data_IF_088114337623
#
_entry.id   IF_088114337623
#
_cell.length_a   1.000
_cell.length_b   1.000
_cell.length_c   1.000
_cell.angle_alpha   90.00
_cell.angle_beta   90.00
_cell.angle_gamma   90.00
#
_symmetry.space_group_name_H-M   'P 1'
#
loop_
_entity.id
_entity.type
_entity.pdbx_description
1 polymer ?
#
# COMPACT_ATOMS: atom_id res chain seq x y z
N UNK A 1 -9.58 -6.31 14.12
CA UNK A 1 -8.28 -6.78 14.71
C UNK A 1 -7.56 -4.98 14.53
N UNK A 2 -7.58 -5.16 15.37
CA UNK A 2 -6.85 -3.39 16.46
C UNK A 2 -5.26 -3.69 16.95
N UNK A 3 -4.09 -2.94 16.27
CA UNK A 3 -2.97 -2.81 17.18
C UNK A 3 -3.40 -2.77 18.58
N UNK A 4 -2.22 -2.99 19.48
CA UNK A 4 -2.16 -2.54 20.70
C UNK A 4 -2.32 -1.05 21.10
N UNK A 5 -2.95 -0.33 22.25
CA UNK A 5 -2.62 0.97 22.93
C UNK A 5 -1.42 1.59 22.70
N UNK A 6 -0.50 0.97 23.19
CA UNK A 6 0.56 0.72 23.40
C UNK A 6 1.82 1.35 21.90
N UNK A 7 1.14 0.76 20.95
CA UNK A 7 1.61 1.02 19.69
C UNK A 7 1.17 2.34 19.12
N UNK A 8 -0.21 2.97 19.39
CA UNK A 8 -0.49 4.40 19.42
C UNK A 8 0.07 5.40 20.29
N UNK A 9 -0.09 5.05 21.41
CA UNK A 9 1.01 5.74 22.43
C UNK A 9 2.84 6.04 22.41
N UNK A 10 3.03 4.97 20.92
CA UNK A 10 4.81 5.36 21.39
C UNK A 10 4.35 5.79 19.89
N UNK A 11 4.15 5.72 18.85
CA UNK A 11 3.89 6.68 17.53
C UNK A 11 3.47 7.90 17.58
N UNK A 12 2.06 8.40 18.66
CA UNK A 12 2.07 9.92 18.89
C UNK A 12 2.94 10.31 20.02
N UNK A 13 3.78 9.80 20.72
CA UNK A 13 5.30 10.18 21.40
C UNK A 13 6.04 10.47 20.55
N UNK A 14 6.39 9.61 19.24
CA UNK A 14 7.60 10.04 18.31
C UNK A 14 6.95 11.29 17.72
N UNK A 15 5.85 11.52 17.30
CA UNK A 15 5.11 12.62 16.41
C UNK A 15 5.41 14.03 17.03
N UNK A 16 5.27 13.60 18.31
CA UNK A 16 5.16 15.16 19.27
C UNK A 16 6.92 15.85 19.40
N UNK A 17 7.60 14.69 19.38
CA UNK A 17 9.49 14.62 19.46
C UNK A 17 9.54 15.72 17.74
N UNK A 18 8.95 14.76 16.63
CA UNK A 18 9.14 15.39 15.14
C UNK A 18 8.72 16.74 15.08
N UNK A 19 7.64 17.05 15.72
CA UNK A 19 6.81 18.74 16.22
C UNK A 19 7.47 19.48 16.66
N UNK A 20 8.27 19.55 17.86
CA UNK A 20 9.08 20.20 18.64
C UNK A 20 10.54 20.23 17.45
N UNK A 21 10.57 19.66 17.09
CA UNK A 21 12.13 19.40 16.34
C UNK A 21 11.67 20.80 15.06
N UNK A 22 10.34 20.47 14.53
CA UNK A 22 10.37 21.20 13.30
C UNK A 22 10.16 22.55 13.89
N UNK A 23 9.91 22.56 15.15
CA UNK A 23 8.85 24.03 15.67
C UNK A 23 7.65 24.52 15.54
N UNK A 24 6.63 23.43 15.35
CA UNK A 24 5.19 23.41 15.30
C UNK A 24 5.07 23.13 15.92
N UNK A 25 3.37 24.14 16.32
CA UNK A 25 3.00 23.58 17.21
C UNK A 25 1.74 22.27 16.84
N UNK A 26 1.53 22.29 16.13
CA UNK A 26 0.57 21.05 15.80
C UNK A 26 0.54 20.57 14.37
N UNK A 27 0.03 19.62 13.88
CA UNK A 27 0.08 19.06 12.38
C UNK A 27 -1.55 18.50 12.30
N UNK A 28 -2.26 19.40 11.06
CA UNK A 28 -3.44 18.41 10.71
C UNK A 28 -3.35 17.89 9.68
N UNK A 29 -3.78 16.92 10.38
CA UNK A 29 -3.84 14.96 9.58
C UNK A 29 -5.09 15.10 8.37
N UNK A 30 -5.45 14.69 7.34
CA UNK A 30 -6.76 14.78 6.62
C UNK A 30 -6.59 13.03 5.86
N UNK A 31 -5.61 12.59 5.69
CA UNK A 31 -5.35 11.25 5.09
C UNK A 31 -5.69 10.18 5.82
N UNK A 32 -6.59 9.24 5.24
CA UNK A 32 -7.04 8.57 6.46
C UNK A 32 -6.26 7.00 6.93
N UNK A 33 -5.22 7.00 6.02
CA UNK A 33 -4.29 5.89 6.59
C UNK A 33 -3.34 6.98 7.29
N UNK A 34 -3.28 8.31 7.66
CA UNK A 34 -2.36 8.73 8.87
C UNK A 34 -3.38 8.74 9.93
N UNK A 35 -4.56 9.20 9.77
CA UNK A 35 -5.70 8.73 10.67
C UNK A 35 -5.39 7.72 11.41
N UNK A 36 -5.88 6.63 10.88
CA UNK A 36 -5.46 5.41 11.14
C UNK A 36 -3.89 4.82 11.79
N UNK A 37 -3.54 5.59 11.46
CA UNK A 37 -1.89 5.09 11.88
C UNK A 37 -1.60 5.82 13.62
N UNK A 38 -1.92 7.18 13.57
CA UNK A 38 -2.36 7.92 14.90
C UNK A 38 -3.27 7.41 16.33
N UNK A 39 -4.44 7.01 15.43
CA UNK A 39 -5.27 6.89 16.19
C UNK A 39 -6.24 5.63 16.50
N UNK A 40 -6.12 4.91 15.57
CA UNK A 40 -6.64 3.73 15.39
C UNK A 40 -8.08 4.01 14.75
N UNK A 41 -8.55 5.12 13.88
CA UNK A 41 -9.89 5.00 13.63
C UNK A 41 -9.36 4.92 12.34
N UNK A 42 -10.59 4.27 11.49
CA UNK A 42 -10.90 3.32 10.13
C UNK A 42 -12.15 3.60 9.98
N UNK A 43 -12.38 4.18 8.92
CA UNK A 43 -13.09 4.44 8.22
C UNK A 43 -13.90 4.65 6.95
N UNK A 44 -14.79 4.89 6.50
CA UNK A 44 -15.04 5.12 4.82
C UNK A 44 -14.94 6.27 4.90
N UNK A 45 -14.35 6.01 3.53
CA UNK A 45 -13.79 7.38 2.77
C UNK A 45 -14.95 8.19 1.87
N UNK A 46 -15.37 9.11 1.90
CA UNK A 46 -16.47 9.84 1.45
C UNK A 46 -16.43 11.35 1.08
N UNK A 47 -17.33 12.47 0.38
CA UNK A 47 -17.09 13.59 0.48
C UNK A 47 -17.05 14.20 1.50
N UNK A 48 -17.13 13.36 2.68
CA UNK A 48 -17.38 14.29 4.56
C UNK A 48 -15.70 14.34 5.36
N UNK A 49 -15.28 15.17 5.37
CA UNK A 49 -13.74 15.52 5.54
C UNK A 49 -13.67 14.77 7.38
N UNK A 50 -12.81 14.44 7.22
CA UNK A 50 -12.10 13.71 8.96
C UNK A 50 -11.04 14.75 9.46
N UNK A 51 -11.19 15.77 9.76
CA UNK A 51 -9.90 16.36 10.16
C UNK A 51 -8.93 15.96 11.85
N UNK A 52 -7.94 15.45 11.97
CA UNK A 52 -7.23 15.48 12.99
C UNK A 52 -6.35 16.37 13.37
N UNK A 53 -6.33 17.33 14.34
CA UNK A 53 -5.50 17.68 14.93
C UNK A 53 -4.80 17.14 15.91
N UNK A 54 -3.09 17.37 15.81
CA UNK A 54 -2.23 16.27 16.45
C UNK A 54 -1.38 17.31 17.11
N UNK A 55 -1.36 18.26 18.73
CA UNK A 55 -0.51 19.16 18.83
C UNK A 55 0.88 18.62 19.57
N UNK A 56 1.69 19.45 20.10
CA UNK A 56 2.74 19.15 20.84
C UNK A 56 2.80 19.10 22.24
N UNK A 57 1.32 19.50 22.64
CA UNK A 57 1.06 19.18 24.27
C UNK A 57 0.34 18.23 24.30
N UNK A 58 0.45 17.06 25.19
CA UNK A 58 -0.53 16.00 25.83
C UNK A 58 -1.95 16.25 26.24
N UNK A 59 -2.86 15.58 25.32
CA UNK A 59 -4.26 16.10 25.59
C UNK A 59 -5.08 16.76 24.96
N UNK A 60 -4.50 17.85 23.95
CA UNK A 60 -5.05 18.95 23.11
C UNK A 60 -5.14 18.39 22.18
N UNK A 61 -5.09 17.08 22.02
CA UNK A 61 -5.27 16.06 20.88
C UNK A 61 -7.07 16.08 20.57
N UNK A 62 -7.56 16.25 19.15
CA UNK A 62 -8.92 16.22 18.77
C UNK A 62 -9.21 15.90 17.26
N UNK A 63 -10.31 15.20 16.99
CA UNK A 63 -10.72 15.01 15.59
C UNK A 63 -11.84 15.25 15.31
N UNK A 64 -12.16 16.35 14.19
CA UNK A 64 -13.54 16.94 13.48
C UNK A 64 -13.55 15.12 12.91
N UNK A 65 -15.29 14.89 12.94
CA UNK A 65 -15.48 13.95 12.41
C UNK A 65 -17.39 14.56 11.94
N UNK A 66 -17.85 13.54 11.06
CA UNK A 66 -19.47 14.06 10.70
C UNK A 66 -20.20 13.13 12.34
N UNK A 67 -21.01 13.78 12.43
CA UNK A 67 -21.78 12.94 13.38
C UNK A 67 -21.97 11.68 13.20
N UNK A 68 -22.85 11.35 11.97
CA UNK A 68 -23.19 9.53 11.50
C UNK A 68 -21.74 8.85 12.11
N UNK A 69 -19.97 9.18 12.19
CA UNK A 69 -19.06 8.53 12.95
C UNK A 69 -18.55 8.70 13.78
N UNK A 70 -19.44 9.10 14.72
CA UNK A 70 -18.69 9.67 16.04
C UNK A 70 -19.44 8.07 16.78
N UNK A 71 -20.54 7.60 16.88
CA UNK A 71 -20.78 6.17 17.46
C UNK A 71 -19.25 5.09 16.90
N UNK A 72 -19.46 5.00 15.89
CA UNK A 72 -18.56 3.99 15.02
C UNK A 72 -17.22 4.08 15.68
N UNK A 73 -16.61 5.38 15.78
CA UNK A 73 -15.65 5.97 16.25
C UNK A 73 -15.21 5.28 17.87
N UNK A 74 -16.41 5.70 18.81
CA UNK A 74 -16.33 5.33 20.10
C UNK A 74 -15.88 3.95 20.21
N UNK A 75 -16.82 3.02 19.21
CA UNK A 75 -16.81 1.40 19.17
C UNK A 75 -15.30 0.86 18.86
N UNK A 76 -14.58 1.99 18.34
CA UNK A 76 -13.16 1.25 17.70
C UNK A 76 -12.30 1.99 19.04
N UNK A 77 -12.77 1.91 19.88
CA UNK A 77 -11.68 2.55 21.35
C UNK A 77 -10.78 3.88 20.66
N UNK A 78 -11.32 4.80 20.09
CA UNK A 78 -10.65 5.99 19.82
C UNK A 78 -10.09 6.61 20.91
N UNK A 79 -9.17 7.04 21.74
CA UNK A 79 -9.10 7.60 22.59
C UNK A 79 -8.13 9.26 22.63
N UNK A 80 -9.32 10.01 21.45
CA UNK A 80 -8.90 11.34 20.77
C UNK A 80 -9.98 12.00 21.63
N UNK A 81 -10.43 12.98 21.57
CA UNK A 81 -11.45 13.55 21.98
C UNK A 81 -12.15 14.22 20.31
N UNK A 82 -13.69 13.74 20.34
CA UNK A 82 -14.04 13.66 18.85
C UNK A 82 -15.47 15.35 19.10
N UNK A 83 -14.80 16.10 17.84
CA UNK A 83 -15.63 17.19 17.44
C UNK A 83 -16.45 16.79 16.83
N UNK A 84 -17.89 16.48 16.89
CA UNK A 84 -19.34 16.38 16.13
C UNK A 84 -19.28 17.28 15.12
N UNK A 85 -19.48 17.54 13.81
CA UNK A 85 -19.99 18.37 12.78
C UNK A 85 -21.35 17.60 12.01
N UNK A 86 -22.63 18.40 11.81
CA UNK A 86 -24.02 17.78 11.99
C UNK A 86 -24.40 16.88 10.99
N UNK A 87 -23.79 17.68 9.38
CA UNK A 87 -24.06 17.69 8.30
C UNK A 87 -23.01 18.31 7.07
N UNK A 88 -22.69 17.59 5.77
CA UNK A 88 -21.99 17.83 4.62
C UNK A 88 -22.92 18.55 3.84
N UNK A 89 -22.55 19.71 3.08
CA UNK A 89 -21.45 21.18 3.54
C UNK A 89 -21.97 21.32 4.54
N UNK A 90 -23.12 21.08 5.18
CA UNK A 90 -23.54 22.20 6.19
C UNK A 90 -23.93 23.61 5.96
N UNK A 91 -24.55 23.98 6.91
CA UNK A 91 -24.74 25.18 7.34
C UNK A 91 -23.61 25.95 7.83
N UNK A 92 -22.69 25.26 8.90
CA UNK A 92 -21.17 25.86 9.34
C UNK A 92 -20.79 24.63 8.96
N UNK A 93 -19.88 24.82 8.15
CA UNK A 93 -18.80 24.13 7.73
C UNK A 93 -17.97 22.94 8.47
N UNK A 94 -17.60 21.43 8.32
CA UNK A 94 -16.36 21.11 8.97
C UNK A 94 -15.19 21.86 9.43
N UNK A 95 -15.09 23.07 8.09
CA UNK A 95 -13.80 23.36 8.89
C UNK A 95 -13.94 24.62 9.75
N UNK A 96 -15.37 25.32 9.75
CA UNK A 96 -15.61 26.56 10.81
C UNK A 96 -15.54 25.56 12.10
N UNK A 97 -15.82 24.50 12.15
CA UNK A 97 -16.03 23.34 13.73
C UNK A 97 -14.10 23.26 13.37
N UNK A 98 -13.70 23.02 12.92
CA UNK A 98 -11.70 22.96 13.12
C UNK A 98 -11.98 24.17 13.74
N UNK A 99 -11.70 25.27 12.84
CA UNK A 99 -11.26 26.45 13.34
C UNK A 99 -11.89 26.84 14.71
N UNK A 100 -13.05 26.79 15.06
CA UNK A 100 -13.73 27.10 15.90
C UNK A 100 -12.63 25.99 17.49
N UNK A 101 -12.48 25.00 17.17
CA UNK A 101 -12.03 23.75 18.30
C UNK A 101 -11.10 24.21 18.40
N UNK A 102 -10.22 24.90 17.16
CA UNK A 102 -8.55 25.39 17.82
C UNK A 102 -8.66 26.45 18.64
N UNK A 103 -9.04 27.03 18.12
CA UNK A 103 -9.48 28.53 18.73
C UNK A 103 -10.11 28.54 20.24
N UNK A 104 -10.95 27.69 20.60
CA UNK A 104 -11.48 27.33 22.08
C UNK A 104 -10.30 26.62 22.84
N UNK A 105 -9.42 25.88 22.26
CA UNK A 105 -8.28 25.72 22.49
C UNK A 105 -6.80 26.55 22.99
N UNK A 106 -7.39 27.48 22.59
CA UNK A 106 -6.32 28.97 22.81
C UNK A 106 -4.85 28.55 21.65
N UNK A 107 -5.31 27.86 20.33
CA UNK A 107 -4.24 28.12 19.40
C UNK A 107 -4.82 28.58 18.09
N UNK A 108 -5.37 29.60 18.41
CA UNK A 108 -5.44 30.35 17.74
C UNK A 108 -4.05 31.39 17.20
N UNK A 109 -3.75 31.44 15.97
CA UNK A 109 -2.19 32.00 15.58
C UNK A 109 -0.86 31.22 15.84
N UNK A 110 -1.47 29.72 15.84
CA UNK A 110 -0.66 28.59 15.85
C UNK A 110 0.35 28.37 14.22
N UNK A 111 1.23 27.73 14.50
CA UNK A 111 2.63 27.40 13.39
C UNK A 111 1.44 26.12 13.38
N UNK A 112 1.05 25.78 12.12
CA UNK A 112 0.32 24.42 11.97
C UNK A 112 1.00 23.76 10.57
N UNK A 113 1.63 22.27 11.31
CA UNK A 113 2.16 21.55 9.48
C UNK A 113 0.61 20.87 9.43
N UNK A 114 0.76 20.83 8.21
CA UNK A 114 -0.32 19.54 7.45
C UNK A 114 0.61 18.88 6.80
N UNK A 115 -0.67 17.47 6.88
CA UNK A 115 -0.03 16.71 5.79
C UNK A 115 -0.01 16.90 4.32
N UNK A 116 0.56 15.72 3.61
CA UNK A 116 0.10 15.35 1.80
C UNK A 116 -0.94 15.37 1.53
N UNK A 117 -1.37 16.16 0.68
CA UNK A 117 -3.06 15.41 -0.15
C UNK A 117 -4.15 16.31 0.23
N UNK A 118 -3.75 17.59 1.53
CA UNK A 118 -4.71 18.64 1.08
C UNK A 118 -4.84 19.56 0.41
N UNK A 119 -5.95 19.66 -0.19
CA UNK A 119 -6.51 20.36 -1.29
C UNK A 119 -6.25 21.97 -1.41
N UNK A 120 -5.74 22.61 -2.17
CA UNK A 120 -5.63 23.94 -1.89
C UNK A 120 -7.31 24.96 -1.53
N UNK A 121 -8.34 24.66 -2.03
CA UNK A 121 -9.65 24.81 -1.56
C UNK A 121 -8.96 24.80 -0.34
N UNK A 122 -8.98 23.55 0.73
CA UNK A 122 -9.13 23.31 1.81
C UNK A 122 -8.23 24.46 2.60
N UNK A 123 -6.63 24.10 2.00
CA UNK A 123 -5.91 25.04 2.58
C UNK A 123 -6.50 26.51 2.89
N UNK A 124 -6.94 27.07 2.01
CA UNK A 124 -7.21 28.51 1.54
C UNK A 124 -8.10 28.54 2.73
N UNK A 125 -9.56 27.34 2.50
CA UNK A 125 -10.49 28.03 4.01
C UNK A 125 -10.09 27.80 5.25
N UNK A 126 -9.04 27.31 5.48
CA UNK A 126 -7.92 27.20 6.96
C UNK A 126 -7.49 28.22 6.92
N UNK A 127 -6.70 29.00 5.91
CA UNK A 127 -6.08 30.36 6.17
C UNK A 127 -7.11 31.64 6.32
N UNK A 128 -8.29 31.37 5.98
CA UNK A 128 -9.72 31.89 6.07
C UNK A 128 -9.89 32.63 7.43
N UNK A 129 -10.33 30.99 7.88
CA UNK A 129 -10.61 30.85 9.10
C UNK A 129 -10.06 31.07 10.24
N UNK A 130 -8.60 30.59 9.90
CA UNK A 130 -7.49 30.98 10.93
C UNK A 130 -6.36 31.53 11.16
N UNK A 131 -6.82 33.00 10.81
CA UNK A 131 -6.48 34.14 11.07
C UNK A 131 -4.95 34.57 12.05
N UNK A 132 -3.90 34.93 11.64
CA UNK A 132 -2.92 34.51 12.47
C UNK A 132 -1.87 33.64 12.90
N UNK A 133 -2.57 32.49 12.06
CA UNK A 133 -2.28 31.02 11.92
C UNK A 133 -1.04 30.75 11.05
N UNK A 134 -0.03 30.15 10.70
CA UNK A 134 0.96 30.10 9.80
C UNK A 134 0.77 28.64 9.55
N UNK A 135 0.73 28.15 8.16
CA UNK A 135 0.43 27.04 7.45
C UNK A 135 1.98 26.26 6.99
N UNK A 136 2.71 24.94 7.24
CA UNK A 136 3.66 24.43 6.06
C UNK A 136 3.41 23.09 6.14
N UNK A 137 4.11 22.47 4.94
CA UNK A 137 4.13 20.87 4.70
C UNK A 137 4.70 20.63 6.05
N UNK A 138 4.16 18.95 6.44
CA UNK A 138 4.46 18.03 7.78
C UNK A 138 5.05 17.00 6.77
N UNK A 139 5.97 16.49 6.83
CA UNK A 139 6.15 14.87 5.96
C UNK A 139 6.52 13.83 7.24
N UNK A 140 6.61 14.32 8.53
CA UNK A 140 7.18 13.26 9.51
C UNK A 140 6.10 12.29 9.38
N UNK A 141 4.94 11.90 9.63
CA UNK A 141 3.84 10.97 9.78
C UNK A 141 4.46 9.86 8.60
N UNK A 142 4.69 10.29 7.32
CA UNK A 142 5.03 10.16 6.36
C UNK A 142 6.29 8.42 6.56
N UNK A 143 7.40 9.80 6.97
CA UNK A 143 8.80 9.28 7.71
C UNK A 143 8.51 8.12 8.89
N UNK A 144 7.72 8.75 9.51
CA UNK A 144 7.50 7.38 10.51
C UNK A 144 6.96 6.10 10.07
N UNK A 145 5.99 6.44 9.05
CA UNK A 145 5.19 5.22 8.21
C UNK A 145 6.58 4.22 7.47
N UNK A 146 7.42 4.67 7.29
CA UNK A 146 8.13 4.28 6.32
C UNK A 146 8.96 3.20 7.10
N UNK A 147 9.34 3.03 8.42
CA UNK A 147 9.74 2.30 9.78
C UNK A 147 8.33 1.63 10.04
N UNK A 148 8.46 0.10 9.62
CA UNK A 148 7.25 -0.43 10.31
C UNK A 148 7.80 -1.54 11.40
N UNK A 149 6.89 -1.06 13.13
CA UNK A 149 6.96 -1.38 14.21
C UNK A 149 6.62 -2.92 13.74
N UNK A 150 7.11 -3.51 15.02
CA UNK A 150 7.05 -5.22 15.32
C UNK A 150 5.46 -6.15 15.02
N UNK A 151 4.48 -5.20 15.70
CA UNK A 151 2.89 -5.07 15.76
C UNK A 151 2.96 -5.40 14.03
N UNK A 152 3.10 -4.35 13.49
CA UNK A 152 2.77 -4.00 11.88
C UNK A 152 3.57 -4.79 10.80
N UNK A 153 4.63 -5.28 11.52
CA UNK A 153 5.67 -6.79 10.43
C UNK A 153 4.30 -8.19 11.08
N UNK A 154 3.81 -8.06 11.91
CA UNK A 154 2.99 -9.15 12.27
C UNK A 154 2.07 -9.19 11.45
N UNK A 155 1.33 -8.26 10.98
CA UNK A 155 -0.15 -7.90 10.37
C UNK A 155 0.31 -8.05 8.81
N UNK A 156 1.24 -7.53 8.08
CA UNK A 156 1.94 -7.60 7.13
C UNK A 156 2.50 -9.65 6.77
N UNK A 157 3.16 -10.17 7.78
CA UNK A 157 3.15 -11.48 7.62
C UNK A 157 1.68 -12.42 7.57
N UNK A 158 0.57 -12.05 7.93
CA UNK A 158 -0.25 -12.35 7.86
C UNK A 158 -1.58 -12.18 6.52
N UNK A 159 -0.86 -10.92 6.49
CA UNK A 159 -1.69 -10.88 4.63
C UNK A 159 -0.74 -11.48 3.85
N UNK A 160 0.48 -11.37 3.68
CA UNK A 160 1.33 -12.44 3.19
C UNK A 160 0.58 -13.84 2.52
N UNK A 161 0.62 -14.36 3.80
CA UNK A 161 -0.43 -15.78 3.90
C UNK A 161 -1.23 -15.67 2.89
N UNK A 162 -2.39 -14.81 3.28
CA UNK A 162 -3.69 -14.83 2.56
C UNK A 162 -3.15 -14.60 0.70
N UNK A 163 -2.19 -13.55 0.41
CA UNK A 163 -1.62 -13.51 -0.61
C UNK A 163 -1.64 -14.64 -1.38
N UNK A 164 -0.39 -15.27 -0.98
CA UNK A 164 0.47 -16.66 -1.46
C UNK A 164 -0.95 -17.12 -1.41
N UNK A 165 -1.84 -17.89 -0.89
CA UNK A 165 -3.18 -18.52 -0.75
C UNK A 165 -3.81 -18.17 -2.04
N UNK A 166 -4.06 -16.88 -2.45
CA UNK A 166 -5.02 -16.10 -3.50
C UNK A 166 -4.21 -16.54 -5.34
N UNK A 167 -2.75 -16.52 -4.61
CA UNK A 167 -1.79 -17.09 -6.02
C UNK A 167 -2.30 -18.71 -5.81
N UNK A 168 -2.30 -19.29 -5.31
CA UNK A 168 -2.95 -20.87 -5.30
C UNK A 168 -4.23 -21.23 -5.91
N UNK A 169 -5.03 -20.18 -5.00
CA UNK A 169 -6.47 -20.50 -5.63
C UNK A 169 -6.85 -20.12 -6.77
N UNK A 170 -6.01 -19.07 -7.04
CA UNK A 170 -6.08 -18.62 -8.88
C UNK A 170 -5.45 -19.52 -10.02
N UNK A 171 -4.08 -20.15 -9.33
CA UNK A 171 -3.59 -21.26 -10.39
C UNK A 171 -4.29 -22.38 -10.20
N UNK A 172 -4.85 -22.95 -9.25
CA UNK A 172 -5.95 -23.73 -9.11
C UNK A 172 -6.84 -24.23 -10.31
N UNK A 173 -7.86 -22.59 -9.77
CA UNK A 173 -8.58 -22.60 -10.93
C UNK A 173 -8.78 -23.20 -12.28
N UNK A 174 -7.06 -22.62 -13.03
CA UNK A 174 -7.15 -22.53 -14.72
C UNK A 174 -6.52 -24.33 -14.55
N UNK A 175 -5.48 -24.69 -13.34
CA UNK A 175 -5.36 -26.05 -13.55
C UNK A 175 -6.54 -26.66 -13.93
N UNK A 176 -7.40 -26.97 -13.24
CA UNK A 176 -8.77 -28.01 -13.10
C UNK A 176 -9.36 -27.51 -14.14
N UNK A 177 -9.88 -26.51 -15.02
CA UNK A 177 -10.14 -25.94 -16.05
C UNK A 177 -9.11 -26.63 -17.33
N UNK A 178 -7.93 -26.85 -17.04
CA UNK A 178 -6.88 -27.24 -17.96
C UNK A 178 -7.21 -28.88 -18.32
N UNK A 179 -6.93 -29.63 -16.98
CA UNK A 179 -6.80 -30.89 -16.53
C UNK A 179 -8.12 -31.38 -17.28
N UNK A 180 -9.13 -30.83 -17.20
CA UNK A 180 -10.28 -31.55 -17.60
C UNK A 180 -10.94 -31.15 -18.65
N UNK A 181 -9.98 -30.21 -19.96
CA UNK A 181 -10.26 -29.91 -21.14
C UNK A 181 -11.33 -28.94 -20.89
N UNK A 182 -11.74 -28.46 -20.01
CA UNK A 182 -12.87 -27.48 -20.21
C UNK A 182 -12.78 -26.20 -20.70
N UNK A 183 -13.61 -25.25 -21.01
CA UNK A 183 -13.05 -23.90 -21.69
C UNK A 183 -12.43 -22.83 -20.17
N UNK A 184 -11.16 -22.85 -20.79
CA UNK A 184 -10.64 -21.56 -19.87
C UNK A 184 -11.00 -20.53 -19.29
N UNK A 185 -11.05 -20.09 -17.88
CA UNK A 185 -11.78 -18.86 -17.38
C UNK A 185 -11.19 -17.79 -18.13
N UNK A 186 -11.72 -16.57 -18.28
CA UNK A 186 -11.40 -15.45 -18.51
C UNK A 186 -10.82 -14.62 -17.42
N UNK A 187 -10.18 -13.45 -17.74
CA UNK A 187 -9.42 -12.30 -16.92
C UNK A 187 -10.33 -12.38 -15.52
N UNK A 188 -11.41 -11.73 -16.22
CA UNK A 188 -12.40 -11.04 -14.98
C UNK A 188 -13.00 -12.41 -14.11
N UNK A 189 -13.37 -13.95 -14.44
CA UNK A 189 -13.42 -14.78 -13.51
C UNK A 189 -12.51 -15.17 -12.59
N UNK A 190 -11.28 -14.80 -13.12
CA UNK A 190 -10.00 -15.26 -12.67
C UNK A 190 -9.82 -14.71 -11.12
N UNK A 191 -9.90 -13.03 -11.89
CA UNK A 191 -9.84 -11.85 -11.10
C UNK A 191 -10.72 -11.95 -9.49
N UNK A 192 -11.82 -12.18 -9.97
CA UNK A 192 -13.82 -12.30 -9.12
C UNK A 192 -12.95 -13.50 -8.12
N UNK A 193 -12.54 -14.77 -8.74
CA UNK A 193 -12.12 -15.89 -8.21
C UNK A 193 -11.31 -15.67 -6.90
N UNK A 194 -10.40 -14.96 -7.33
CA UNK A 194 -8.78 -14.33 -6.07
C UNK A 194 -9.77 -13.25 -5.35
N UNK A 195 -10.33 -12.36 -5.52
CA UNK A 195 -10.59 -11.54 -4.48
C UNK A 195 -11.65 -12.09 -3.48
N UNK A 196 -12.75 -12.86 -4.33
CA UNK A 196 -13.14 -13.39 -3.16
C UNK A 196 -13.24 -14.22 -2.29
N UNK A 197 -12.30 -15.13 -3.00
CA UNK A 197 -11.40 -15.82 -1.94
C UNK A 197 -10.37 -15.31 -1.07
N UNK A 198 -9.50 -14.24 -1.27
CA UNK A 198 -9.16 -13.76 -0.29
C UNK A 198 -9.69 -12.81 0.49
N UNK A 199 -10.67 -12.23 0.42
CA UNK A 199 -11.96 -11.59 1.11
C UNK A 199 -12.33 -12.73 2.72
N UNK A 200 -12.71 -13.72 1.79
CA UNK A 200 -13.41 -15.12 2.45
C UNK A 200 -12.59 -15.46 3.91
N UNK A 201 -11.06 -15.48 3.18
CA UNK A 201 -9.71 -15.97 3.91
C UNK A 201 -9.14 -15.23 4.92
N UNK A 202 -10.03 -13.24 5.18
CA UNK A 202 -9.35 -12.83 5.76
C UNK A 202 -10.21 -12.90 6.85
N UNK A 203 -12.05 -12.93 6.35
CA UNK A 203 -13.15 -13.09 7.38
C UNK A 203 -12.91 -14.20 7.99
N UNK A 204 -12.17 -15.27 7.75
CA UNK A 204 -12.70 -16.65 8.50
C UNK A 204 -11.16 -16.70 9.39
N UNK A 205 -10.24 -15.93 9.04
CA UNK A 205 -8.83 -15.44 10.05
C UNK A 205 -9.00 -14.56 11.00
N UNK A 206 -9.89 -13.61 11.22
CA UNK A 206 -10.35 -12.33 11.77
C UNK A 206 -11.47 -12.37 12.18
N UNK A 207 -11.95 -11.94 13.19
CA UNK A 207 -13.11 -11.57 13.63
C UNK A 207 -13.77 -10.15 13.22
N UNK A 208 -12.68 -9.22 13.00
CA UNK A 208 -12.66 -8.29 13.20
C UNK A 208 -11.77 -7.71 11.99
N UNK A 209 -12.26 -7.35 10.77
CA UNK A 209 -11.47 -7.05 9.21
C UNK A 209 -11.04 -5.32 9.37
N UNK A 210 -10.61 -4.87 9.52
CA UNK A 210 -10.01 -3.65 9.78
C UNK A 210 -9.26 -2.87 8.46
N UNK A 211 -9.73 -2.05 7.43
CA UNK A 211 -9.34 -1.66 5.84
C UNK A 211 -9.30 -0.25 5.58
N UNK A 212 -8.70 0.23 5.29
CA UNK A 212 -8.54 1.68 4.85
C UNK A 212 -9.29 2.05 3.50
N UNK A 213 -8.98 0.89 2.83
CA UNK A 213 -9.15 0.60 1.24
C UNK A 213 -9.68 -0.52 0.96
N UNK A 214 -9.03 -1.63 0.06
CA UNK A 214 -9.52 -2.93 0.12
C UNK A 214 -8.86 -4.04 0.86
N UNK A 215 -9.66 -4.72 1.25
CA UNK A 215 -9.55 -6.17 2.08
C UNK A 215 -8.52 -6.96 1.10
N UNK A 216 -8.32 -7.43 -0.16
CA UNK A 216 -7.87 -8.24 -0.64
C UNK A 216 -8.61 -7.64 -2.36
N UNK A 217 -7.15 -7.71 -3.30
CA UNK A 217 -7.53 -7.38 -4.69
C UNK A 217 -6.06 -8.04 -5.58
N UNK A 218 -6.69 -7.53 -6.79
CA UNK A 218 -5.62 -7.68 -7.80
C UNK A 218 -5.96 -7.74 -9.28
N UNK A 219 -5.26 -7.68 -9.70
CA UNK A 219 -4.79 -7.11 -11.61
C UNK A 219 -4.43 -9.14 -12.09
N UNK A 220 -5.68 -9.39 -13.86
CA UNK A 220 -4.88 -10.15 -14.10
C UNK A 220 -5.30 -9.79 -15.54
N UNK A 221 -3.74 -10.15 -16.00
CA UNK A 221 -3.59 -10.28 -17.66
C UNK A 221 -3.29 -10.93 -18.15
N UNK A 222 -3.52 -11.27 -19.18
CA UNK A 222 -3.33 -12.65 -19.76
C UNK A 222 -2.93 -12.21 -21.09
N UNK A 223 -1.73 -13.16 -22.25
CA UNK A 223 -1.48 -12.81 -23.10
C UNK A 223 -1.06 -11.09 -23.83
N UNK A 224 -1.61 -11.08 -24.83
CA UNK A 224 -1.24 -9.59 -25.23
C UNK A 224 -1.45 -8.47 -23.91
N UNK A 225 -2.52 -8.66 -23.51
CA UNK A 225 -2.91 -7.70 -22.06
C UNK A 225 -1.65 -8.12 -20.95
N UNK A 226 -1.07 -8.89 -21.25
CA UNK A 226 -0.35 -8.92 -20.15
C UNK A 226 1.17 -8.02 -20.64
N UNK A 227 1.02 -7.46 -21.68
CA UNK A 227 1.93 -6.46 -21.93
C UNK A 227 1.56 -4.97 -21.14
N UNK A 228 0.84 -5.01 -20.46
CA UNK A 228 -0.17 -3.64 -20.23
C UNK A 228 0.06 -3.54 -17.76
N UNK A 229 0.78 -2.81 -17.49
CA UNK A 229 0.98 -3.33 -16.30
C UNK A 229 0.38 -2.86 -15.87
N UNK A 230 -0.89 -1.67 -15.76
CA UNK A 230 -2.25 -1.21 -15.27
C UNK A 230 -3.28 -1.37 -15.57
N UNK A 231 -3.24 -2.68 -16.94
CA UNK A 231 -4.62 -3.59 -17.52
C UNK A 231 -5.67 -3.96 -16.77
N UNK A 232 -6.85 -3.57 -16.56
CA UNK A 232 -7.78 -4.16 -15.85
C UNK A 232 -8.13 -5.04 -16.70
N UNK A 233 -8.54 -5.97 -15.96
CA UNK A 233 -9.08 -8.00 -16.47
C UNK A 233 -10.35 -7.54 -17.00
N UNK A 234 -10.44 -8.66 -18.19
CA UNK A 234 -11.06 -8.44 -19.61
C UNK A 234 -12.03 -9.50 -19.55
N UNK A 235 -12.64 -9.58 -20.38
CA UNK A 235 -13.34 -10.84 -20.89
C UNK A 235 -12.89 -12.00 -21.96
N UNK A 236 -11.50 -11.15 -22.16
CA UNK A 236 -10.23 -12.41 -22.44
C UNK A 236 -10.36 -13.59 -21.97
N UNK A 237 -10.44 -14.41 -22.90
CA UNK A 237 -10.24 -15.82 -22.45
C UNK A 237 -8.39 -16.29 -22.39
N UNK A 238 -8.49 -16.82 -21.51
CA UNK A 238 -6.79 -17.81 -21.60
C UNK A 238 -6.67 -18.62 -22.61
N UNK A 239 -5.80 -18.60 -23.38
CA UNK A 239 -5.00 -19.39 -24.19
C UNK A 239 -3.85 -20.34 -23.76
N UNK A 240 -3.98 -21.31 -24.65
CA UNK A 240 -2.68 -22.29 -24.66
C UNK A 240 -1.66 -21.14 -25.40
N UNK A 241 -0.03 -21.13 -24.77
CA UNK A 241 0.91 -20.36 -25.00
C UNK A 241 0.78 -18.88 -24.69
N UNK A 242 -0.61 -18.42 -23.46
CA UNK A 242 -0.40 -17.44 -23.21
C UNK A 242 0.73 -16.94 -21.87
N UNK A 243 1.47 -16.17 -21.40
CA UNK A 243 1.67 -15.55 -20.02
C UNK A 243 0.57 -15.25 -19.57
N UNK A 244 0.45 -15.23 -18.19
CA UNK A 244 -0.67 -14.65 -17.29
C UNK A 244 0.33 -14.48 -15.91
N UNK A 245 -0.05 -13.12 -16.15
CA UNK A 245 0.05 -12.24 -14.47
C UNK A 245 -0.95 -11.98 -13.76
N UNK A 246 -0.69 -12.79 -12.29
CA UNK A 246 -1.24 -13.02 -11.13
C UNK A 246 -1.20 -11.52 -10.09
N UNK A 247 -1.30 -10.15 -10.15
CA UNK A 247 -0.64 -9.57 -9.55
C UNK A 247 -1.95 -9.50 -8.38
N UNK A 248 -1.58 -10.01 -7.71
CA UNK A 248 -2.55 -10.13 -6.11
C UNK A 248 -2.14 -8.95 -4.68
N UNK A 249 -2.91 -8.75 -4.03
CA UNK A 249 -2.49 -8.00 -2.89
C UNK A 249 -3.66 -8.23 -2.02
N UNK A 250 -2.92 -8.41 -0.62
CA UNK A 250 -4.14 -8.71 0.79
C UNK A 250 -3.88 -7.72 1.74
N UNK A 251 -4.50 -7.61 2.62
CA UNK A 251 -4.53 -6.04 3.98
C UNK A 251 -4.75 -7.36 5.11
N UNK A 252 -4.17 -7.08 6.34
CA UNK A 252 -4.72 -7.42 7.32
C UNK A 252 -4.52 -6.26 8.72
N UNK A 253 -5.43 -6.32 9.32
CA UNK A 253 -5.38 -4.52 9.97
C UNK A 253 -5.00 -3.46 9.15
N UNK A 254 -5.25 -3.11 7.54
CA UNK A 254 -4.93 -2.56 7.04
C UNK A 254 -3.06 -2.17 6.67
N UNK A 255 -2.92 -3.47 7.20
CA UNK A 255 -1.26 -3.69 6.56
C UNK A 255 -1.23 -4.31 4.97
N UNK A 256 -1.05 -3.71 3.83
CA UNK A 256 -1.25 -4.45 2.84
C UNK A 256 0.24 -4.99 2.24
N UNK A 257 0.26 -6.08 1.66
CA UNK A 257 0.84 -6.88 1.17
C UNK A 257 0.66 -6.84 -0.93
N UNK A 258 1.69 -7.28 -1.36
CA UNK A 258 1.48 -7.57 -2.90
C UNK A 258 2.28 -8.99 -2.77
N UNK A 259 1.90 -9.50 -3.62
CA UNK A 259 2.78 -10.79 -4.42
C UNK A 259 2.03 -11.14 -5.92
N UNK A 260 2.96 -11.19 -7.02
CA UNK A 260 2.93 -11.68 -8.21
C UNK A 260 3.66 -12.42 -8.82
N UNK A 261 3.19 -13.39 -9.87
CA UNK A 261 3.24 -14.25 -10.37
C UNK A 261 3.00 -14.07 -11.85
N UNK A 262 4.52 -14.38 -13.03
CA UNK A 262 3.79 -14.75 -14.19
C UNK A 262 3.67 -16.26 -14.51
N UNK A 263 2.47 -16.85 -14.98
CA UNK A 263 2.58 -18.22 -14.76
C UNK A 263 1.97 -18.50 -16.58
N UNK A 264 2.49 -19.31 -17.01
CA UNK A 264 2.32 -19.80 -18.50
C UNK A 264 1.78 -21.25 -18.51
N UNK A 265 0.71 -20.65 -19.73
CA UNK A 265 -0.02 -21.99 -20.39
C UNK A 265 0.50 -22.65 -21.13
N UNK A 266 0.91 -24.07 -20.95
CA UNK A 266 1.52 -24.87 -21.85
C UNK A 266 3.01 -25.09 -21.65
N UNK A 267 3.60 -25.23 -22.99
CA UNK A 267 5.05 -25.32 -22.87
C UNK A 267 5.63 -24.10 -23.22
N UNK A 268 6.45 -23.55 -22.33
CA UNK A 268 6.82 -22.40 -22.42
C UNK A 268 7.89 -22.50 -23.64
N UNK A 269 7.89 -21.45 -25.05
CA UNK A 269 8.75 -21.13 -26.04
C UNK A 269 10.06 -20.94 -25.43
N UNK A 270 10.81 -20.69 -25.91
CA UNK A 270 12.43 -20.07 -25.95
C UNK A 270 12.61 -18.95 -25.60
N UNK A 271 11.66 -18.11 -25.93
CA UNK A 271 11.56 -16.46 -25.91
C UNK A 271 10.58 -16.34 -24.65
N UNK A 272 9.84 -17.44 -24.35
CA UNK A 272 9.13 -17.12 -23.00
C UNK A 272 9.75 -17.18 -22.01
N UNK A 273 10.58 -18.45 -21.92
CA UNK A 273 12.22 -19.16 -21.30
C UNK A 273 12.68 -17.69 -20.62
N UNK A 274 13.55 -17.31 -21.55
CA UNK A 274 14.42 -16.57 -21.89
C UNK A 274 13.98 -15.04 -20.86
N UNK A 275 12.36 -14.65 -21.32
CA UNK A 275 11.86 -13.42 -20.81
C UNK A 275 11.81 -13.39 -19.21
N UNK A 276 11.34 -14.38 -18.54
CA UNK A 276 10.76 -15.17 -17.56
C UNK A 276 12.29 -14.92 -16.93
N UNK A 277 13.45 -15.68 -17.58
CA UNK A 277 14.88 -16.05 -16.34
C UNK A 277 15.27 -14.66 -16.25
N UNK A 278 15.42 -13.69 -17.33
CA UNK A 278 15.81 -11.99 -17.18
C UNK A 278 15.17 -11.45 -15.70
N UNK A 279 13.65 -12.01 -15.92
CA UNK A 279 12.99 -11.21 -15.19
C UNK A 279 12.96 -11.87 -13.44
N UNK A 280 13.14 -12.89 -13.41
CA UNK A 280 13.26 -13.70 -12.19
C UNK A 280 14.83 -13.22 -11.63
N UNK A 281 15.48 -13.50 -12.46
CA UNK A 281 17.15 -12.76 -12.24
C UNK A 281 17.04 -11.07 -11.59
N UNK A 282 16.08 -10.20 -12.47
CA UNK A 282 15.84 -8.94 -12.20
C UNK A 282 15.73 -8.85 -10.18
N UNK A 283 14.27 -10.00 -10.37
CA UNK A 283 13.75 -9.84 -9.11
C UNK A 283 14.21 -10.38 -7.87
N UNK A 284 15.69 -11.41 -8.10
CA UNK A 284 16.52 -11.95 -6.94
C UNK A 284 17.43 -10.86 -6.97
N UNK A 285 17.84 -10.49 -7.89
CA UNK A 285 19.06 -9.58 -7.54
C UNK A 285 18.76 -8.44 -6.83
N UNK A 286 17.62 -7.56 -7.25
CA UNK A 286 16.62 -6.46 -6.86
C UNK A 286 16.52 -6.81 -5.60
N UNK A 287 15.89 -7.57 -5.06
CA UNK A 287 15.61 -8.41 -3.22
C UNK A 287 17.29 -7.69 -2.60
N UNK A 288 17.90 -8.80 -3.20
CA UNK A 288 19.29 -8.72 -2.48
C UNK A 288 20.05 -6.96 -2.32
N UNK A 289 19.86 -6.34 -3.14
CA UNK A 289 20.20 -4.96 -2.81
C UNK A 289 19.29 -4.11 -2.37
N UNK A 290 18.13 -4.72 -1.95
CA UNK A 290 17.04 -3.84 -0.89
C UNK A 290 17.83 -4.27 0.77
N UNK A 291 19.08 -3.75 0.84
CA UNK A 291 19.90 -3.54 2.29
C UNK A 291 19.98 -1.88 2.95
N UNK A 292 20.30 -2.34 4.16
CA UNK A 292 20.04 -1.02 5.18
C UNK A 292 21.62 -0.35 4.94
N UNK A 293 21.36 0.87 4.65
CA UNK A 293 22.60 1.57 4.26
C UNK A 293 22.95 1.73 2.69
N UNK A 294 21.75 1.34 1.64
CA UNK A 294 22.05 1.67 0.21
C UNK A 294 20.72 2.79 -0.12
N UNK A 295 21.05 3.33 -0.89
CA UNK A 295 19.35 4.40 -1.70
C UNK A 295 18.65 3.39 -2.08
N UNK A 296 17.40 3.70 -2.57
CA UNK A 296 16.42 3.58 -3.35
C UNK A 296 16.75 3.56 -4.41
N UNK A 297 17.32 4.70 -5.19
CA UNK A 297 18.28 4.66 -6.42
C UNK A 297 19.73 4.01 -6.63
N UNK A 298 19.89 3.69 -6.25
CA UNK A 298 21.18 2.41 -6.10
C UNK A 298 20.35 1.36 -6.28
N UNK A 299 19.70 0.90 -5.23
CA UNK A 299 18.60 -0.55 -5.24
C UNK A 299 18.17 -1.02 -6.94
N UNK A 300 17.03 0.31 -6.92
CA UNK A 300 16.71 0.20 -8.09
C UNK A 300 17.43 -0.01 -9.27
N UNK A 301 18.35 0.82 -9.62
CA UNK A 301 19.67 0.94 -10.68
C UNK A 301 19.99 -0.96 -10.55
N UNK A 302 20.55 -1.22 -9.94
CA UNK A 302 21.20 -3.06 -9.63
C UNK A 302 20.12 -3.66 -10.23
N UNK A 303 18.88 -3.44 -10.32
CA UNK A 303 17.77 -4.34 -10.05
C UNK A 303 17.70 -4.35 -11.67
N UNK A 304 17.26 -2.82 -11.94
CA UNK A 304 16.79 -2.50 -13.55
C UNK A 304 17.70 -2.99 -14.56
N UNK A 305 19.78 -3.02 -14.14
CA UNK A 305 20.50 -3.25 -14.96
C UNK A 305 20.80 -4.73 -15.40
N UNK A 306 19.87 -5.46 -14.54
CA UNK A 306 19.69 -7.26 -14.95
C UNK A 306 19.03 -7.26 -16.24
N UNK A 307 17.94 -6.54 -16.53
CA UNK A 307 17.01 -6.60 -17.42
C UNK A 307 17.69 -5.95 -18.50
N UNK A 308 18.65 -4.58 -18.60
CA UNK A 308 18.76 -4.00 -19.62
C UNK A 308 20.53 -4.74 -19.89
N UNK A 309 21.07 -5.64 -19.10
CA UNK A 309 22.09 -6.30 -19.54
C UNK A 309 21.38 -7.49 -20.51
N UNK A 310 20.46 -7.82 -20.05
CA UNK A 310 19.37 -8.95 -20.69
C UNK A 310 19.14 -8.92 -22.18
N UNK A 311 19.15 -7.26 -22.62
CA UNK A 311 18.97 -7.20 -23.67
C UNK A 311 17.50 -6.62 -23.52
N UNK A 312 17.07 -6.71 -22.72
CA UNK A 312 15.11 -6.38 -22.81
C UNK A 312 14.95 -4.56 -22.05
N UNK A 313 16.17 -3.94 -22.00
CA UNK A 313 15.73 -2.59 -21.16
C UNK A 313 14.60 -1.28 -21.98
N UNK A 314 14.49 -2.07 -23.22
CA UNK A 314 13.34 -1.08 -23.98
C UNK A 314 12.26 -1.40 -23.63
N UNK A 315 11.69 -2.71 -22.59
CA UNK A 315 10.62 -2.90 -22.16
C UNK A 315 10.00 -3.06 -20.94
N UNK A 316 11.25 -2.37 -20.22
CA UNK A 316 11.02 -1.54 -18.97
C UNK A 316 10.15 -0.50 -19.03
N UNK A 317 9.18 -0.41 -17.96
CA UNK A 317 7.84 0.19 -18.27
C UNK A 317 7.45 1.02 -16.65
N UNK A 318 8.63 0.83 -15.71
CA UNK A 318 8.31 0.90 -14.29
C UNK A 318 9.81 0.63 -13.18
N UNK A 319 9.76 1.37 -12.40
CA UNK A 319 10.84 1.55 -11.40
C UNK A 319 10.98 0.31 -10.72
N UNK A 320 11.84 -0.45 -9.68
CA UNK A 320 11.68 -1.81 -8.89
C UNK A 320 10.63 -2.49 -8.13
N UNK A 321 10.57 -0.95 -7.33
CA UNK A 321 9.29 -1.31 -6.45
C UNK A 321 9.16 0.61 -5.85
N UNK A 322 7.89 0.18 -4.78
CA UNK A 322 7.40 1.22 -3.57
C UNK A 322 7.62 0.35 -2.33
N UNK A 323 7.21 1.70 -1.76
CA UNK A 323 7.04 1.25 -0.10
C UNK A 323 5.86 0.48 -0.26
N UNK A 324 5.33 -0.05 1.17
CA UNK A 324 4.23 -0.20 0.94
C UNK A 324 3.63 -0.53 2.70
N UNK A 325 2.36 -0.60 3.15
CA UNK A 325 2.14 -0.09 4.69
C UNK A 325 0.82 0.28 4.44
N UNK A 326 0.30 0.93 5.24
CA UNK A 326 -1.33 1.53 5.32
C UNK A 326 -2.04 1.49 4.10
N UNK A 327 -0.98 1.79 3.16
CA UNK A 327 -1.44 2.06 1.46
C UNK A 327 -0.77 0.98 1.27
N UNK A 328 -1.09 0.45 -0.24
CA UNK A 328 -0.50 -0.46 -1.42
C UNK A 328 0.73 0.17 -1.71
N UNK A 329 0.46 1.45 -2.30
CA UNK A 329 1.68 2.67 -2.50
C UNK A 329 1.94 3.40 -1.60
N UNK A 330 3.07 3.61 -1.07
CA UNK A 330 3.59 4.63 -0.13
C UNK A 330 5.26 5.38 -0.45
N UNK A 331 5.87 5.63 -0.06
CA UNK A 331 6.93 6.03 -0.04
C UNK A 331 8.10 5.47 1.06
N UNK A 332 9.15 4.82 0.55
CA UNK A 332 10.06 5.22 -0.33
C UNK A 332 9.79 4.86 -1.70
N UNK A 333 10.48 5.11 -2.28
CA UNK A 333 10.69 4.42 -3.87
C UNK A 333 11.76 4.08 -4.61
N UNK A 334 11.07 2.75 -4.85
CA UNK A 334 12.94 2.41 -5.42
C UNK A 334 13.19 2.61 -6.81
N UNK A 335 13.35 4.39 -7.04
CA UNK A 335 13.09 5.13 -8.44
C UNK A 335 14.99 5.70 -8.19
N UNK A 336 15.02 6.04 -9.35
CA UNK A 336 16.36 5.82 -10.45
C UNK A 336 16.30 8.26 -9.46
N UNK A 337 14.84 8.82 -8.58
CA UNK A 337 14.46 10.11 -8.35
C UNK A 337 14.70 10.01 -7.01
N UNK A 338 14.66 8.97 -6.10
CA UNK A 338 14.70 8.47 -4.57
C UNK A 338 16.13 8.56 -3.71
N UNK A 339 16.84 9.31 -3.22
CA UNK A 339 17.84 9.00 -2.44
C UNK A 339 17.85 8.46 -1.41
N UNK A 340 16.48 8.34 -0.97
CA UNK A 340 16.37 7.79 0.82
C UNK A 340 17.31 6.48 0.97
N UNK A 341 17.52 6.47 1.83
CA UNK A 341 18.54 5.09 2.43
C UNK A 341 17.77 4.47 3.23
N UNK A 342 17.70 3.36 2.35
CA UNK A 342 17.23 1.77 3.08
C UNK A 342 17.24 1.79 4.94
N UNK A 343 16.61 1.82 5.87
CA UNK A 343 16.97 1.22 7.02
C UNK A 343 15.90 0.14 7.35
N UNK A 344 16.76 -0.32 8.13
CA UNK A 344 15.84 -1.74 9.11
C UNK A 344 14.37 -1.54 9.06
N UNK A 345 13.21 -2.47 8.94
CA UNK A 345 12.11 -1.92 9.26
C UNK A 345 11.62 -1.19 7.91
N UNK A 346 12.19 -0.95 7.19
CA UNK A 346 11.54 -0.39 6.00
C UNK A 346 10.80 -1.70 5.04
N UNK A 347 9.70 -1.31 4.65
CA UNK A 347 8.93 -2.46 3.90
C UNK A 347 8.44 -2.03 3.01
N UNK A 348 8.78 -2.96 1.47
CA UNK A 348 8.40 -2.00 -0.09
C UNK A 348 8.39 -3.73 -0.86
N UNK A 349 7.88 -3.20 -1.86
CA UNK A 349 7.85 -4.59 -2.95
C UNK A 349 8.61 -4.15 -3.77
N UNK A 350 9.03 -5.95 -4.50
CA UNK A 350 10.55 -6.03 -5.37
C UNK A 350 9.71 -6.51 -6.85
N UNK A 351 9.38 -5.76 -7.68
CA UNK A 351 8.67 -6.25 -8.80
C UNK A 351 8.95 -5.82 -9.72
N UNK A 352 10.18 -6.01 -10.35
CA UNK A 352 10.48 -5.26 -11.73
C UNK A 352 9.65 -6.32 -12.77
N UNK A 353 9.76 -5.66 -13.77
CA UNK A 353 9.14 -6.55 -14.99
C UNK A 353 9.34 -6.00 -16.84
N UNK A 354 8.97 -6.96 -17.28
CA UNK A 354 9.39 -6.64 -18.40
C UNK A 354 8.17 -6.76 -19.14
N UNK A 355 8.14 -5.86 -20.63
CA UNK A 355 6.40 -5.75 -21.39
C UNK A 355 6.46 -5.79 -22.60
N UNK A 356 6.07 -6.64 -23.57
CA UNK A 356 6.34 -7.05 -24.73
C UNK A 356 5.50 -6.93 -25.69
N UNK A 357 4.90 -5.30 -26.29
CA UNK A 357 3.98 -4.98 -27.03
C UNK A 357 3.43 -6.31 -28.01
N UNK A 358 2.29 -6.90 -28.49
CA UNK A 358 1.87 -7.87 -29.13
C UNK A 358 2.39 -9.67 -28.32
N UNK A 359 2.80 -9.60 -27.76
CA UNK A 359 3.17 -10.73 -26.74
C UNK A 359 2.83 -11.57 -25.74
N UNK A 360 3.20 -10.20 -24.69
CA UNK A 360 2.61 -10.65 -23.66
C UNK A 360 3.94 -9.91 -21.99
N UNK A 361 3.41 -9.83 -21.24
CA UNK A 361 4.14 -9.27 -19.69
C UNK A 361 5.05 -10.20 -19.05
N UNK A 362 5.69 -9.91 -18.24
CA UNK A 362 6.73 -10.56 -16.95
C UNK A 362 6.49 -10.27 -16.08
N UNK A 363 6.28 -10.45 -14.96
CA UNK A 363 6.38 -9.64 -13.24
C UNK A 363 6.60 -10.96 -12.44
N UNK A 364 7.34 -10.57 -11.76
CA UNK A 364 7.23 -11.38 -10.48
C UNK A 364 7.51 -10.23 -9.02
N UNK A 365 6.85 -10.05 -8.36
CA UNK A 365 7.12 -9.11 -7.33
C UNK A 365 6.36 -9.95 -6.07
N UNK A 366 7.97 -9.82 -4.79
CA UNK A 366 7.32 -10.33 -3.78
C UNK A 366 7.67 -8.74 -2.43
N UNK A 367 7.23 -8.55 -1.50
CA UNK A 367 6.86 -8.08 -0.59
C UNK A 367 8.08 -8.02 0.69
N UNK A 368 9.31 -7.33 0.70
CA UNK A 368 10.63 -7.20 0.57
C UNK A 368 10.39 -6.47 2.32
N UNK A 369 11.18 -6.98 3.45
CA UNK A 369 11.24 -6.24 5.07
C UNK A 369 13.20 -6.27 4.88
N UNK A 370 13.76 -5.04 5.17
CA UNK A 370 14.72 -4.02 5.08
C UNK A 370 15.42 -5.00 6.80
N UNK A 371 15.73 -5.74 6.86
CA UNK A 371 16.49 -5.80 8.12
C UNK A 371 18.11 -5.36 8.06
N UNK A 372 18.55 -5.53 9.26
CA UNK A 372 20.24 -5.45 9.34
C UNK A 372 20.94 -6.22 9.17
N UNK A 373 20.62 -7.41 8.59
CA UNK A 373 21.09 -8.08 7.73
C UNK A 373 20.65 -8.75 6.02
N UNK A 374 20.64 -9.81 5.35
CA UNK A 374 19.68 -9.81 4.33
C UNK A 374 18.36 -9.34 4.14
N UNK A 375 18.03 -9.11 3.47
CA UNK A 375 16.51 -8.40 3.40
C UNK A 375 15.19 -9.67 3.58
N UNK A 376 14.70 -9.88 4.02
CA UNK A 376 13.48 -10.75 4.42
C UNK A 376 12.10 -10.80 3.80
N UNK A 377 11.96 -11.50 2.57
CA UNK A 377 10.37 -11.69 1.90
C UNK A 377 9.80 -12.39 3.25
N UNK A 378 8.47 -11.60 2.81
CA UNK A 378 7.16 -12.34 3.43
C UNK A 378 6.74 -12.87 2.72
N UNK A 379 6.25 -12.60 1.46
CA UNK A 379 5.64 -13.60 0.63
C UNK A 379 6.48 -14.71 0.13
N UNK A 380 6.00 -15.95 -0.04
CA UNK A 380 6.75 -17.49 -0.41
C UNK A 380 6.31 -18.06 -1.30
N UNK A 381 5.23 -17.36 -2.32
CA UNK A 381 5.09 -18.03 -3.45
C UNK A 381 6.18 -18.53 -4.51
N UNK A 382 6.05 -19.62 -4.81
CA UNK A 382 7.25 -20.26 -5.76
C UNK A 382 7.75 -19.58 -7.16
N UNK A 383 8.93 -18.96 -7.64
CA UNK A 383 9.34 -18.06 -8.30
C UNK A 383 9.75 -18.92 -9.73
N UNK A 384 9.93 -19.96 -9.59
CA UNK A 384 10.75 -20.74 -10.72
C UNK A 384 10.17 -21.08 -11.81
N UNK A 385 10.53 -21.07 -13.24
CA UNK A 385 9.75 -20.89 -14.05
C UNK A 385 8.91 -22.26 -14.40
N UNK A 386 9.58 -23.66 -13.96
CA UNK A 386 9.15 -24.97 -13.33
C UNK A 386 7.85 -24.48 -12.58
N UNK A 387 7.99 -24.27 -11.68
CA UNK A 387 7.02 -23.62 -10.34
C UNK A 387 5.77 -23.07 -11.34
N UNK A 388 5.99 -22.53 -12.12
CA UNK A 388 4.96 -21.54 -12.73
C UNK A 388 4.22 -21.62 -14.01
N UNK A 389 4.76 -23.19 -14.66
CA UNK A 389 3.93 -23.00 -15.78
C UNK A 389 2.99 -24.29 -15.11
N UNK A 390 1.56 -23.63 -16.02
CA UNK A 390 -0.24 -24.80 -15.85
C UNK A 390 0.40 -26.01 -17.05
N UNK A 391 0.12 -26.50 -16.73
CA UNK A 391 0.57 -28.17 -18.19
C UNK A 391 -0.93 -29.42 -17.79
#
# INVERSE_FOLDING_TARGET
>A
VRLPTEFYQRVRADLRQRLDAAEIDGVLVTHPADVAYLMGFFYAVTERPVYLWFGTTPGGDFCVVPHLDVEYAAAQQVDIDLVAYPEFPGVVSAEQHLAEALTVRGLAGARIGYTTGVSVATLDSWQQLLHGSTFEPFTGIAAMRAIKHPEEIYFHEQAAEVCDDMLRAGRALIEDAWRREQTLPTEGEIARHVITFGTEEMYRRFDHVIFTTKLAGGLVYAGPNAARPHGLPSSRRLQAGDTLILSLGAAAASRFVESERTFILGEPSDQQRRYFEVTATAQRVGTDAMRAGRTCAEANQICLDVIRDGGLGEHIRHRQGHGIGLQNHEGPWLDDGDDTVLAPGMFLSCEPGVYVPGHGGYRISDSVLVTEGAPRRLTAYPRSLEENVIA
#
